data_IF_738873806465
#
_entry.id   IF_738873806465
#
_cell.length_a   1.000
_cell.length_b   1.000
_cell.length_c   1.000
_cell.angle_alpha   90.00
_cell.angle_beta   90.00
_cell.angle_gamma   90.00
#
_symmetry.space_group_name_H-M   'P 1'
#
loop_
_entity.id
_entity.type
_entity.pdbx_description
1 polymer ?
#
# COMPACT_ATOMS: atom_id res chain seq x y z
N UNK A 1 13.91 7.81 -45.06
CA UNK A 1 13.96 8.33 -43.33
C UNK A 1 15.41 8.02 -43.83
N UNK A 2 15.98 9.31 -43.17
CA UNK A 2 17.62 9.08 -43.49
C UNK A 2 18.30 8.61 -41.75
N UNK A 3 19.15 8.06 -41.98
CA UNK A 3 19.93 7.20 -40.71
C UNK A 3 20.72 8.30 -39.86
N UNK A 4 20.43 9.41 -40.23
CA UNK A 4 21.40 10.52 -39.18
C UNK A 4 20.63 11.34 -38.20
N UNK A 5 19.55 11.02 -37.90
CA UNK A 5 18.66 11.81 -37.26
C UNK A 5 17.16 11.18 -36.10
N UNK A 6 18.21 10.79 -34.95
CA UNK A 6 17.65 10.41 -33.56
C UNK A 6 16.91 11.54 -33.55
N UNK A 7 15.62 11.72 -33.32
CA UNK A 7 14.43 12.28 -32.50
C UNK A 7 14.74 12.00 -31.05
N UNK A 8 14.72 12.51 -30.15
CA UNK A 8 14.73 13.00 -28.86
C UNK A 8 13.39 13.07 -28.48
N UNK A 9 12.40 11.98 -27.87
CA UNK A 9 11.44 12.11 -27.44
C UNK A 9 11.20 11.92 -25.54
N UNK A 10 11.39 13.42 -25.15
CA UNK A 10 10.95 13.07 -23.50
C UNK A 10 9.61 13.33 -22.99
N UNK A 11 9.04 12.51 -22.74
CA UNK A 11 7.30 12.18 -22.15
C UNK A 11 7.15 12.98 -20.52
N UNK A 12 6.14 13.74 -20.74
CA UNK A 12 5.82 13.78 -19.12
C UNK A 12 5.82 12.79 -18.43
N UNK A 13 6.58 12.49 -16.81
CA UNK A 13 5.67 11.95 -15.92
C UNK A 13 4.49 12.18 -15.31
N UNK A 14 4.31 13.19 -15.10
CA UNK A 14 2.96 13.75 -14.63
C UNK A 14 1.93 12.79 -14.65
N UNK A 15 1.06 12.89 -13.38
CA UNK A 15 -0.42 11.77 -13.31
C UNK A 15 -1.10 12.85 -12.62
N UNK A 16 -1.92 13.20 -13.10
CA UNK A 16 -2.88 14.26 -12.64
C UNK A 16 -3.94 13.19 -11.52
N UNK A 17 -3.96 12.18 -12.14
CA UNK A 17 -4.78 11.35 -11.47
C UNK A 17 -4.54 10.92 -10.18
N UNK A 18 -3.34 11.22 -9.80
CA UNK A 18 -2.59 10.99 -8.62
C UNK A 18 -2.08 12.04 -7.35
N UNK A 19 -3.20 12.00 -6.67
CA UNK A 19 -3.38 12.64 -5.08
C UNK A 19 -2.45 12.68 -4.12
N UNK A 20 -1.52 13.63 -4.06
CA UNK A 20 0.16 13.40 -3.58
C UNK A 20 -0.68 14.26 -2.09
N UNK A 21 -0.62 13.30 -0.80
CA UNK A 21 -0.36 13.70 0.31
C UNK A 21 0.30 13.05 1.43
N UNK A 22 1.26 14.26 2.17
CA UNK A 22 1.38 14.38 3.58
C UNK A 22 1.23 14.19 4.78
N UNK A 23 1.12 13.30 5.56
CA UNK A 23 0.78 12.92 6.92
C UNK A 23 2.21 13.93 7.83
N UNK A 24 1.56 14.69 9.12
CA UNK A 24 3.10 14.18 10.13
C UNK A 24 2.63 12.73 10.77
N UNK A 25 3.71 12.35 11.04
CA UNK A 25 3.63 11.14 11.93
C UNK A 25 3.01 11.16 13.52
N UNK A 26 2.20 11.01 13.83
CA UNK A 26 1.58 11.09 15.32
C UNK A 26 1.58 10.41 16.44
N UNK A 27 2.42 9.00 15.87
CA UNK A 27 2.19 8.10 16.82
C UNK A 27 3.89 7.36 16.39
N UNK A 28 4.62 6.99 17.27
CA UNK A 28 5.93 6.06 16.88
C UNK A 28 5.69 5.19 15.80
N UNK A 29 6.68 5.30 14.84
CA UNK A 29 6.39 4.57 13.80
C UNK A 29 6.61 2.53 13.68
N UNK A 30 7.07 2.39 14.97
CA UNK A 30 6.83 0.91 15.72
C UNK A 30 5.42 0.75 15.58
N UNK A 31 4.39 1.08 15.90
CA UNK A 31 2.89 1.41 16.42
C UNK A 31 2.04 1.10 14.96
N UNK A 32 2.37 1.90 13.95
CA UNK A 32 1.48 1.27 12.91
C UNK A 32 0.00 1.82 13.36
N UNK A 33 0.08 2.53 13.91
CA UNK A 33 -1.39 3.73 14.29
C UNK A 33 -1.88 4.32 13.05
N UNK A 34 -1.13 5.04 12.90
CA UNK A 34 -1.32 5.79 11.94
C UNK A 34 -1.41 4.87 10.16
N UNK A 35 -1.46 3.75 10.46
CA UNK A 35 -2.42 3.03 9.17
C UNK A 35 -3.36 2.59 9.49
N UNK A 36 -4.09 2.59 10.43
CA UNK A 36 -5.40 2.36 10.67
C UNK A 36 -6.32 3.00 9.66
N UNK A 37 -6.09 4.01 9.19
CA UNK A 37 -7.27 4.45 8.27
C UNK A 37 -6.83 3.37 6.95
N UNK A 38 -6.09 2.92 6.84
CA UNK A 38 -5.92 1.93 5.67
C UNK A 38 -6.82 0.72 5.53
N UNK A 39 -7.24 0.38 6.54
CA UNK A 39 -7.86 -0.52 7.14
C UNK A 39 -8.75 -1.18 8.02
N UNK A 40 -9.78 0.24 7.69
CA UNK A 40 -10.91 0.95 8.57
C UNK A 40 -11.95 0.58 7.89
N UNK A 41 -12.54 -0.80 7.97
CA UNK A 41 -13.97 -1.57 8.07
C UNK A 41 -14.67 -1.44 8.60
N UNK A 42 -15.85 -1.24 8.20
CA UNK A 42 -17.14 -0.47 9.14
C UNK A 42 -17.44 -2.11 9.84
N UNK A 43 -17.55 -1.56 10.93
CA UNK A 43 -17.83 -2.24 12.08
C UNK A 43 -18.64 -4.18 12.12
N UNK A 44 -19.76 -3.50 11.03
CA UNK A 44 -20.72 -4.58 10.65
C UNK A 44 -20.07 -4.80 9.43
N UNK A 45 -19.04 -4.87 8.68
CA UNK A 45 -18.48 -6.09 7.97
C UNK A 45 -18.93 -7.49 8.06
N UNK A 46 -19.26 -7.84 6.91
CA UNK A 46 -20.27 -9.26 6.62
C UNK A 46 -19.15 -9.71 5.13
N UNK A 47 -18.66 -11.29 4.94
CA UNK A 47 -18.32 -11.48 3.63
C UNK A 47 -18.90 -11.25 3.05
N UNK A 48 -18.53 -11.52 1.23
CA UNK A 48 -20.06 -10.99 0.76
C UNK A 48 -21.10 -9.71 0.43
N UNK A 49 -21.60 -9.41 1.60
CA UNK A 49 -22.30 -8.12 1.53
C UNK A 49 -21.63 -7.20 1.64
N UNK A 50 -20.84 -6.55 2.70
CA UNK A 50 -20.00 -5.21 2.86
C UNK A 50 -19.19 -5.31 1.51
N UNK A 51 -19.09 -3.97 1.07
CA UNK A 51 -17.80 -3.63 0.00
C UNK A 51 -16.75 -4.03 0.88
N UNK A 52 -15.62 -4.37 -0.33
CA UNK A 52 -14.25 -4.63 0.35
C UNK A 52 -13.31 -3.19 0.71
N UNK A 53 -12.90 -2.85 1.15
CA UNK A 53 -11.42 -1.80 0.92
C UNK A 53 -11.41 -1.54 -0.34
N UNK A 54 -10.70 -0.28 -1.07
CA UNK A 54 -10.03 -0.34 -1.78
C UNK A 54 -8.77 -0.92 -1.47
N UNK A 55 -8.15 -1.79 -1.93
CA UNK A 55 -6.73 -2.17 -2.34
C UNK A 55 -5.78 -1.06 -2.60
N UNK A 56 -4.94 -1.63 -1.65
CA UNK A 56 -3.57 -0.51 -1.20
C UNK A 56 -2.24 -1.12 -1.37
N UNK A 57 -1.26 -0.13 -0.83
CA UNK A 57 0.38 -0.87 -1.16
C UNK A 57 0.84 -0.17 0.09
N UNK A 58 1.62 -0.20 0.96
CA UNK A 58 2.09 -0.32 1.74
C UNK A 58 3.58 -0.48 1.66
N UNK A 59 4.43 0.74 1.59
CA UNK A 59 5.80 0.48 1.24
C UNK A 59 6.37 1.08 2.34
N UNK A 60 8.15 0.21 2.75
CA UNK A 60 8.47 0.04 3.98
C UNK A 60 10.07 0.08 3.80
N UNK A 61 10.63 0.84 3.71
CA UNK A 61 12.26 0.56 4.25
C UNK A 61 13.15 -0.36 4.23
N UNK A 62 12.61 -1.35 4.97
CA UNK A 62 13.52 -2.25 5.33
C UNK A 62 12.09 -3.92 5.47
N UNK A 63 12.57 -4.94 4.86
CA UNK A 63 11.96 -6.53 5.40
C UNK A 63 11.76 -6.97 6.82
N UNK A 64 12.15 -6.35 7.76
CA UNK A 64 11.95 -6.35 8.89
C UNK A 64 10.64 -5.33 9.80
N UNK A 65 10.96 -4.21 9.02
CA UNK A 65 10.18 -3.13 9.56
C UNK A 65 8.34 -3.70 8.58
N UNK A 66 8.27 -4.10 7.25
CA UNK A 66 7.51 -4.93 6.64
C UNK A 66 6.70 -5.62 7.17
N UNK A 67 7.37 -6.94 7.77
CA UNK A 67 7.40 -8.01 8.34
C UNK A 67 6.57 -6.97 9.25
N UNK A 68 6.77 -6.52 9.88
CA UNK A 68 6.11 -6.10 11.50
C UNK A 68 5.16 -5.52 11.19
N UNK A 69 4.63 -4.84 10.06
CA UNK A 69 3.96 -4.20 9.71
C UNK A 69 2.34 -4.94 9.12
N UNK A 70 2.88 -6.12 8.91
CA UNK A 70 1.95 -7.35 8.17
C UNK A 70 1.54 -8.11 9.33
N UNK A 71 2.31 -8.26 10.63
CA UNK A 71 1.73 -8.35 11.55
C UNK A 71 1.05 -7.75 12.51
N UNK A 72 0.86 -6.45 12.52
CA UNK A 72 0.24 -5.73 13.55
C UNK A 72 -1.21 -5.55 12.17
N UNK A 73 -0.85 -5.62 11.31
CA UNK A 73 -1.88 -5.31 10.16
C UNK A 73 -2.95 -6.79 10.15
N UNK A 74 -2.70 -7.81 10.79
CA UNK A 74 -3.31 -9.15 10.91
C UNK A 74 -4.10 -9.05 12.34
N UNK A 75 -2.98 -8.05 13.37
CA UNK A 75 -3.70 -8.06 14.28
C UNK A 75 -5.61 -7.31 14.42
N UNK A 76 -5.42 -6.38 13.48
CA UNK A 76 -6.49 -5.26 13.38
C UNK A 76 -7.70 -5.70 12.09
N UNK A 77 -6.92 -6.25 11.25
CA UNK A 77 -8.22 -6.67 10.13
C UNK A 77 -8.87 -8.25 10.66
N UNK A 78 -10.12 -8.35 10.48
CA UNK A 78 -11.00 -9.76 10.21
C UNK A 78 -10.11 -10.70 9.94
N UNK A 79 -10.04 -11.73 10.51
CA UNK A 79 -9.54 -13.03 10.56
C UNK A 79 -9.75 -13.34 8.65
N UNK A 80 -10.90 -13.17 8.02
CA UNK A 80 -11.39 -13.49 6.78
C UNK A 80 -10.53 -12.55 5.53
N UNK A 81 -10.16 -11.69 5.91
CA UNK A 81 -9.28 -10.44 4.99
C UNK A 81 -7.51 -10.50 5.03
N UNK A 82 -7.21 -12.03 6.11
CA UNK A 82 -5.99 -12.02 6.25
C UNK A 82 -5.71 -13.29 4.63
N UNK A 83 -6.73 -13.68 4.49
CA UNK A 83 -6.21 -14.31 3.07
C UNK A 83 -5.86 -13.35 1.99
N UNK A 84 -6.02 -11.96 1.89
CA UNK A 84 -6.10 -11.24 0.74
C UNK A 84 -5.04 -10.46 1.26
N UNK A 85 -4.21 -10.27 2.01
CA UNK A 85 -2.52 -9.57 2.31
C UNK A 85 -1.69 -10.49 1.64
N UNK A 86 -0.95 -9.75 0.85
CA UNK A 86 -0.05 -10.22 0.30
C UNK A 86 1.34 -9.57 0.52
N UNK A 87 2.35 -10.00 1.12
CA UNK A 87 3.85 -9.94 1.45
C UNK A 87 4.99 -9.94 0.35
N UNK A 88 5.63 -9.34 0.03
CA UNK A 88 6.42 -9.36 -0.76
C UNK A 88 8.06 -8.56 -0.54
N UNK A 89 9.05 -9.52 -0.91
CA UNK A 89 9.85 -8.62 -1.13
C UNK A 89 11.21 -9.17 -1.60
N UNK A 90 12.30 -8.69 -2.17
CA UNK A 90 13.36 -9.21 -3.32
C UNK A 90 13.83 -10.70 -2.79
N UNK A 91 13.87 -11.30 -1.60
CA UNK A 91 14.79 -12.05 -0.69
C UNK A 91 13.57 -13.78 -0.43
N UNK A 92 12.08 -13.23 -1.09
CA UNK A 92 11.38 -14.49 -1.16
C UNK A 92 11.43 -15.53 -2.40
N UNK A 93 10.95 -16.55 -1.93
CA UNK A 93 10.94 -17.52 -3.02
C UNK A 93 9.94 -18.04 -3.19
#
# INVERSE_FOLDING_TARGET
LQPSKSEHVTLSCDRPDIHLVAWPIQYPINTFHNLVFLVDLPPDFVDGITPLPAKFLVFSDSTKVAKQALHVACTILSLELHKNIRYFHAGMT
#
